data_IF_107251672179
#
_entry.id   IF_107251672179
#
_cell.length_a   1.000
_cell.length_b   1.000
_cell.length_c   1.000
_cell.angle_alpha   90.00
_cell.angle_beta   90.00
_cell.angle_gamma   90.00
#
_symmetry.space_group_name_H-M   'P 1'
#
loop_
_entity.id
_entity.type
_entity.pdbx_description
1 polymer ?
#
# COMPACT_ATOMS: atom_id res chain seq x y z
N UNK A 1 -34.61 11.89 -0.35
CA UNK A 1 -33.38 11.43 0.19
C UNK A 1 -32.35 12.15 0.19
N UNK A 2 -31.43 11.84 1.11
CA UNK A 2 -30.25 12.54 1.55
C UNK A 2 -29.18 12.24 0.35
N UNK A 3 -27.90 13.59 -0.02
CA UNK A 3 -26.94 12.94 -1.30
C UNK A 3 -25.68 13.20 -0.46
N UNK A 4 -25.03 12.52 -1.25
CA UNK A 4 -23.52 13.02 -1.10
C UNK A 4 -22.84 12.96 -2.59
N UNK A 5 -21.76 13.52 -2.30
CA UNK A 5 -20.82 13.85 -3.38
C UNK A 5 -18.98 13.46 -2.46
N UNK A 6 -18.59 12.19 -3.73
CA UNK A 6 -17.43 11.69 -3.68
C UNK A 6 -16.22 12.19 -4.20
N UNK A 7 -15.04 13.28 -4.00
CA UNK A 7 -13.98 13.81 -4.86
C UNK A 7 -12.57 12.90 -4.77
N UNK A 8 -12.87 12.30 -6.21
CA UNK A 8 -12.27 11.10 -5.84
C UNK A 8 -12.41 9.64 -6.27
N UNK A 9 -11.85 9.25 -7.55
CA UNK A 9 -13.07 7.87 -7.53
C UNK A 9 -11.28 6.72 -7.13
N UNK A 10 -10.68 6.60 -6.23
CA UNK A 10 -9.64 5.99 -6.24
C UNK A 10 -10.35 4.79 -5.45
N UNK A 11 -9.87 3.87 -4.59
CA UNK A 11 -10.36 2.62 -4.37
C UNK A 11 -11.27 2.95 -2.97
N UNK A 12 -10.47 3.76 -2.29
CA UNK A 12 -11.70 4.29 -0.94
C UNK A 12 -12.43 5.25 -1.07
N UNK A 13 -12.23 5.97 -1.59
CA UNK A 13 -13.33 6.66 -2.88
C UNK A 13 -14.66 6.00 -3.20
N UNK A 14 -14.26 4.88 -3.44
CA UNK A 14 -15.22 3.57 -4.57
C UNK A 14 -15.83 3.02 -3.69
N UNK A 15 -15.21 2.80 -2.27
CA UNK A 15 -15.62 1.92 -1.29
C UNK A 15 -16.76 2.68 -0.53
N UNK A 16 -16.02 3.86 0.18
CA UNK A 16 -17.23 4.88 0.77
C UNK A 16 -18.73 5.41 -0.35
N UNK A 17 -18.19 5.00 -1.15
CA UNK A 17 -19.56 5.19 -2.44
C UNK A 17 -20.67 4.25 -1.82
N UNK A 18 -20.15 3.36 -2.09
CA UNK A 18 -20.90 1.95 -2.11
C UNK A 18 -21.68 1.91 -0.75
N UNK A 19 -20.84 2.60 0.12
CA UNK A 19 -21.24 1.97 1.87
C UNK A 19 -22.59 3.42 2.16
N UNK A 20 -21.99 4.60 1.66
CA UNK A 20 -23.23 6.00 1.59
C UNK A 20 -24.34 4.99 0.22
N UNK A 21 -24.33 4.48 -0.46
CA UNK A 21 -26.08 4.24 -1.39
C UNK A 21 -25.94 2.82 -0.88
N UNK A 22 -25.38 2.03 0.05
CA UNK A 22 -26.01 0.69 1.07
C UNK A 22 -27.03 1.29 2.29
N UNK A 23 -26.36 2.41 2.40
CA UNK A 23 -27.19 3.74 3.67
C UNK A 23 -28.52 4.09 3.16
N UNK A 24 -28.84 4.18 1.82
CA UNK A 24 -29.91 5.09 1.25
C UNK A 24 -29.81 6.18 0.28
N UNK A 25 -28.69 6.68 0.53
CA UNK A 25 -27.90 8.07 -0.19
C UNK A 25 -27.87 7.98 -1.66
N UNK A 26 -28.43 9.02 -2.56
CA UNK A 26 -28.13 9.45 -3.48
C UNK A 26 -26.56 10.10 -3.50
N UNK A 27 -25.32 9.29 -4.87
CA UNK A 27 -24.26 9.41 -4.94
C UNK A 27 -23.69 9.45 -5.96
N UNK A 28 -22.59 10.34 -5.84
CA UNK A 28 -21.98 10.90 -7.08
C UNK A 28 -20.90 11.01 -6.58
N UNK A 29 -19.32 10.46 -7.85
CA UNK A 29 -18.16 10.60 -7.55
C UNK A 29 -17.59 11.73 -8.90
N UNK A 30 -16.72 12.41 -8.54
CA UNK A 30 -15.92 13.31 -9.07
C UNK A 30 -14.60 12.72 -9.39
N UNK A 31 -14.21 12.36 -10.79
CA UNK A 31 -12.60 12.15 -10.85
C UNK A 31 -12.39 13.39 -11.49
N UNK A 32 -10.96 13.37 -11.16
CA UNK A 32 -9.91 14.16 -12.33
C UNK A 32 -9.76 13.44 -13.60
N UNK A 33 -9.34 12.18 -13.39
CA UNK A 33 -8.84 11.44 -14.31
C UNK A 33 -10.04 11.10 -15.44
N UNK A 34 -10.18 10.66 -16.62
CA UNK A 34 -10.66 9.45 -17.22
C UNK A 34 -11.00 8.15 -17.25
N UNK A 35 -10.32 7.74 -15.78
CA UNK A 35 -10.23 6.21 -15.09
C UNK A 35 -10.87 6.21 -13.62
N UNK A 36 -11.39 5.08 -13.43
CA UNK A 36 -11.12 5.03 -11.74
C UNK A 36 -10.15 4.13 -11.25
N UNK A 37 -10.01 4.46 -9.78
CA UNK A 37 -8.61 3.76 -9.23
C UNK A 37 -7.77 4.27 -8.48
N UNK A 38 -7.65 5.37 -9.27
CA UNK A 38 -6.70 6.43 -8.66
C UNK A 38 -5.20 5.70 -9.35
N UNK A 39 -4.35 5.36 -7.89
CA UNK A 39 -3.21 4.60 -8.04
C UNK A 39 -3.09 3.37 -8.11
N UNK A 40 -4.15 2.54 -8.12
CA UNK A 40 -4.82 1.29 -8.45
C UNK A 40 -5.68 1.01 -9.52
N UNK A 41 -4.31 1.98 -10.84
CA UNK A 41 -5.05 1.02 -12.25
C UNK A 41 -4.02 0.55 -12.83
N UNK A 42 -4.31 0.27 -14.27
CA UNK A 42 -3.44 -0.32 -14.82
C UNK A 42 -2.88 0.40 -16.26
N UNK A 43 -2.20 -0.03 -17.03
CA UNK A 43 -1.89 0.48 -18.65
C UNK A 43 -1.05 -0.51 -19.49
N UNK A 44 -1.25 -0.25 -20.31
CA UNK A 44 -0.02 -1.31 -21.38
C UNK A 44 0.84 -0.39 -22.10
N UNK A 45 2.18 -0.99 -22.43
CA UNK A 45 3.16 -0.39 -23.12
C UNK A 45 3.88 -0.95 -24.04
N UNK A 46 4.12 -1.18 -24.89
CA UNK A 46 4.87 -2.03 -25.70
C UNK A 46 4.53 -3.38 -25.78
N UNK A 47 3.44 -3.84 -25.77
CA UNK A 47 2.64 -5.26 -25.54
C UNK A 47 2.99 -5.93 -24.44
N UNK A 48 3.59 -5.12 -23.10
CA UNK A 48 3.31 -5.69 -21.80
C UNK A 48 2.36 -4.71 -21.09
N UNK A 49 1.72 -5.57 -20.43
CA UNK A 49 0.60 -4.89 -18.93
C UNK A 49 1.34 -4.43 -17.86
N UNK A 50 0.99 -3.80 -16.98
CA UNK A 50 1.47 -3.59 -16.15
C UNK A 50 0.05 -3.00 -15.12
N UNK A 51 0.06 -3.47 -13.90
CA UNK A 51 -0.08 -2.80 -12.75
C UNK A 51 0.26 -1.85 -11.90
N UNK A 52 -0.52 -0.44 -12.08
CA UNK A 52 0.18 0.90 -11.44
C UNK A 52 0.20 1.02 -9.98
N UNK A 53 0.93 1.31 -8.98
CA UNK A 53 0.54 1.54 -7.93
C UNK A 53 0.62 0.14 -7.18
N UNK A 54 -0.42 0.20 -5.70
CA UNK A 54 -0.04 -1.08 -5.25
C UNK A 54 -0.03 -2.84 -5.48
N UNK A 55 0.74 -3.04 -5.40
CA UNK A 55 1.11 -4.39 -5.87
C UNK A 55 0.68 -6.18 -4.52
N UNK A 56 0.67 -5.79 -3.63
CA UNK A 56 0.05 -6.68 -2.93
C UNK A 56 -1.01 -6.37 -2.19
N UNK A 57 -1.69 -7.62 -1.89
CA UNK A 57 -3.13 -7.85 -1.87
C UNK A 57 -3.05 -8.90 -0.76
N UNK A 58 -3.90 -8.55 0.55
CA UNK A 58 -3.97 -9.21 1.84
C UNK A 58 -5.68 -8.46 2.32
N UNK A 59 -6.18 -9.30 3.22
CA UNK A 59 -7.38 -8.67 3.53
C UNK A 59 -8.30 -8.89 2.47
N UNK A 60 -8.85 -9.65 1.65
CA UNK A 60 -9.77 -9.83 0.71
C UNK A 60 -11.18 -9.43 0.72
N UNK A 61 -11.26 -9.82 2.19
CA UNK A 61 -12.38 -9.88 2.64
C UNK A 61 -13.08 -8.14 2.77
N UNK A 62 -12.09 -7.31 2.77
CA UNK A 62 -12.57 -6.14 2.61
C UNK A 62 -13.22 -5.62 1.81
N UNK A 63 -12.51 -6.19 0.53
CA UNK A 63 -13.35 -6.31 -0.91
C UNK A 63 -14.80 -6.69 -1.05
N UNK A 64 -14.51 -8.31 -0.79
CA UNK A 64 -15.69 -9.18 -0.90
C UNK A 64 -17.22 -8.61 -0.40
N UNK A 65 -16.56 -8.30 0.86
CA UNK A 65 -17.72 -7.50 1.83
C UNK A 65 -18.45 -6.38 1.38
N UNK A 66 -18.19 -5.54 0.35
CA UNK A 66 -18.76 -4.82 -0.21
C UNK A 66 -20.02 -5.25 -0.84
N UNK A 67 -19.43 -6.32 -1.96
CA UNK A 67 -20.83 -7.15 -2.56
C UNK A 67 -21.76 -7.47 -1.57
N UNK A 68 -21.20 -7.86 -0.37
CA UNK A 68 -22.48 -8.47 0.49
C UNK A 68 -23.42 -6.96 1.16
N UNK A 69 -22.91 -5.71 0.97
CA UNK A 69 -23.61 -4.58 1.17
C UNK A 69 -25.22 -4.56 0.37
N UNK A 70 -25.24 -5.46 -1.11
CA UNK A 70 -26.08 -5.19 -2.24
C UNK A 70 -26.75 -6.76 -2.11
N UNK A 71 -26.01 -8.03 -1.35
CA UNK A 71 -26.78 -9.13 -1.42
C UNK A 71 -25.89 -9.55 -2.88
N UNK A 72 -25.04 -9.29 -3.40
CA UNK A 72 -24.65 -9.90 -4.80
C UNK A 72 -23.34 -10.91 -4.19
N UNK A 73 -23.45 -12.15 -4.97
CA UNK A 73 -22.51 -12.81 -4.84
C UNK A 73 -20.40 -12.26 -5.15
N UNK A 74 -19.65 -11.86 -4.60
CA UNK A 74 -18.19 -11.17 -4.81
C UNK A 74 -17.93 -12.39 -5.75
N UNK A 75 -18.07 -13.69 -5.90
CA UNK A 75 -17.50 -14.84 -6.71
C UNK A 75 -17.73 -14.70 -7.88
N UNK A 76 -19.02 -14.25 -8.53
CA UNK A 76 -19.38 -13.72 -9.57
C UNK A 76 -18.94 -12.88 -10.80
N UNK A 77 -18.19 -11.91 -9.48
CA UNK A 77 -17.67 -10.85 -10.33
C UNK A 77 -15.92 -10.54 -9.78
N UNK A 78 -15.57 -10.79 -8.84
CA UNK A 78 -14.11 -10.72 -8.38
C UNK A 78 -13.46 -12.11 -7.95
N UNK A 79 -12.37 -12.61 -8.33
CA UNK A 79 -11.83 -14.07 -7.86
C UNK A 79 -10.24 -13.94 -7.98
N UNK A 80 -9.63 -14.67 -6.60
CA UNK A 80 -8.36 -14.18 -6.69
C UNK A 80 -7.80 -15.59 -5.69
N UNK A 81 -6.36 -15.43 -5.71
CA UNK A 81 -5.74 -16.82 -5.37
C UNK A 81 -5.14 -16.59 -3.99
N UNK A 82 -5.16 -17.07 -3.09
CA UNK A 82 -3.67 -17.13 -2.20
C UNK A 82 -2.79 -17.64 -2.50
N UNK A 83 -1.64 -17.31 -2.64
CA UNK A 83 0.11 -17.30 -2.73
C UNK A 83 0.73 -17.92 -1.96
N UNK A 84 1.41 -18.86 -2.43
CA UNK A 84 1.96 -19.80 -1.01
C UNK A 84 3.17 -19.33 -1.20
N UNK A 85 4.66 -18.70 -2.47
CA UNK A 85 5.28 -18.12 -1.83
C UNK A 85 5.03 -16.44 -2.28
N UNK A 86 4.94 -16.42 -0.67
CA UNK A 86 5.01 -14.70 -0.27
C UNK A 86 5.59 -13.54 -0.80
N UNK A 87 7.32 -14.38 -0.89
CA UNK A 87 7.81 -13.27 -1.40
C UNK A 87 9.67 -13.95 -1.27
N UNK A 88 10.17 -13.25 -2.13
CA UNK A 88 11.55 -13.83 -2.72
C UNK A 88 12.67 -12.68 -2.14
N UNK A 89 13.88 -13.37 -1.09
CA UNK A 89 14.76 -12.28 -0.32
C UNK A 89 16.20 -12.75 -0.87
N UNK A 90 16.79 -11.90 -1.76
CA UNK A 90 18.21 -11.65 -2.27
C UNK A 90 18.90 -10.67 -1.24
N UNK A 91 20.00 -11.46 -1.35
CA UNK A 91 21.31 -10.66 -0.13
C UNK A 91 22.49 -10.49 -0.49
N UNK A 92 23.24 -9.33 -0.70
CA UNK A 92 24.37 -9.55 -1.56
C UNK A 92 25.44 -10.57 -1.48
N UNK A 93 25.45 -10.75 0.08
CA UNK A 93 26.31 -11.96 0.08
C UNK A 93 25.96 -13.89 -0.76
N UNK A 94 24.98 -13.48 -1.17
CA UNK A 94 24.46 -14.47 -1.85
C UNK A 94 23.42 -15.86 -1.15
N UNK A 95 23.13 -14.78 0.03
CA UNK A 95 22.06 -15.76 0.50
C UNK A 95 20.92 -15.48 -0.18
N UNK A 96 19.95 -16.22 -0.60
CA UNK A 96 18.22 -16.30 -1.29
C UNK A 96 17.49 -17.13 -0.13
N UNK A 97 16.20 -16.67 0.13
CA UNK A 97 14.76 -17.06 0.90
C UNK A 97 13.73 -16.77 0.30
N UNK A 98 13.14 -17.76 0.21
CA UNK A 98 11.18 -17.80 0.21
C UNK A 98 10.69 -17.61 1.18
N UNK A 99 10.24 -16.46 1.24
CA UNK A 99 9.00 -16.61 2.65
C UNK A 99 7.76 -17.56 2.26
N UNK A 100 7.24 -18.70 2.98
CA UNK A 100 6.20 -19.47 2.80
C UNK A 100 5.31 -19.06 3.12
N UNK A 101 4.02 -19.34 2.94
CA UNK A 101 2.69 -18.43 3.24
C UNK A 101 1.94 -19.52 4.75
N UNK A 102 2.38 -20.92 4.38
CA UNK A 102 1.86 -21.94 5.42
C UNK A 102 3.65 -21.19 6.53
N UNK A 103 3.00 -21.02 7.93
CA UNK A 103 3.88 -20.51 8.77
C UNK A 103 4.78 -21.82 9.32
N UNK A 104 4.39 -23.09 9.44
CA UNK A 104 4.71 -23.59 10.15
C UNK A 104 6.66 -24.14 8.96
N UNK A 105 5.91 -24.46 7.89
CA UNK A 105 7.03 -24.77 6.04
C UNK A 105 8.02 -23.32 7.12
N UNK A 106 7.29 -21.87 6.59
CA UNK A 106 8.16 -20.61 6.86
C UNK A 106 9.21 -20.78 8.29
N UNK A 107 8.47 -21.02 9.90
CA UNK A 107 9.68 -21.70 10.65
C UNK A 107 10.59 -22.46 10.45
N UNK A 108 10.13 -23.76 9.80
CA UNK A 108 11.37 -25.04 9.72
C UNK A 108 12.48 -24.17 8.51
N UNK A 109 11.72 -23.78 6.96
CA UNK A 109 13.00 -23.02 6.25
C UNK A 109 13.69 -21.83 7.17
N UNK A 110 13.79 -21.46 7.72
CA UNK A 110 14.44 -20.17 8.60
C UNK A 110 15.00 -20.69 9.29
N UNK A 111 14.38 -21.79 10.36
CA UNK A 111 15.49 -22.64 10.98
C UNK A 111 16.85 -23.33 10.43
N UNK A 112 16.69 -23.92 9.11
CA UNK A 112 17.36 -24.36 8.63
C UNK A 112 18.03 -23.62 7.90
N UNK A 113 18.09 -22.53 7.15
CA UNK A 113 18.35 -21.82 6.73
C UNK A 113 19.49 -20.61 7.43
N UNK A 114 19.06 -20.22 8.53
CA UNK A 114 19.67 -18.90 9.50
C UNK A 114 20.18 -19.79 10.69
N UNK A 115 19.47 -20.72 11.49
CA UNK A 115 19.79 -21.84 12.46
C UNK A 115 19.21 -20.64 13.48
N UNK A 116 18.63 -20.01 13.41
CA UNK A 116 17.03 -19.88 14.44
C UNK A 116 16.39 -20.67 15.07
N UNK A 117 16.23 -20.41 16.18
CA UNK A 117 15.43 -21.54 16.95
C UNK A 117 14.10 -21.13 16.74
N UNK A 118 13.16 -22.78 16.19
CA UNK A 118 11.56 -22.67 15.66
C UNK A 118 11.16 -21.93 16.73
N UNK A 119 11.18 -22.56 18.14
CA UNK A 119 10.27 -21.76 19.53
C UNK A 119 10.59 -20.14 19.65
N UNK A 120 11.78 -19.54 19.09
CA UNK A 120 12.16 -17.99 18.71
C UNK A 120 10.93 -17.15 17.92
N UNK A 121 11.30 -17.68 16.81
CA UNK A 121 10.45 -17.22 15.58
C UNK A 121 8.90 -17.78 15.64
N UNK A 122 8.46 -18.83 16.20
CA UNK A 122 7.05 -18.83 16.62
C UNK A 122 6.83 -17.60 17.77
N UNK A 123 7.47 -17.50 18.68
CA UNK A 123 7.20 -16.54 19.59
C UNK A 123 7.05 -14.99 18.96
N UNK A 124 8.16 -14.84 18.26
CA UNK A 124 7.76 -13.20 17.62
C UNK A 124 6.56 -13.34 16.62
N UNK A 125 6.22 -14.61 16.41
CA UNK A 125 5.23 -14.67 15.11
C UNK A 125 3.73 -14.51 16.00
N UNK A 126 3.44 -15.48 17.23
CA UNK A 126 2.57 -14.85 18.08
C UNK A 126 2.42 -13.52 18.91
N UNK A 127 3.52 -13.06 19.04
CA UNK A 127 3.48 -11.44 19.56
C UNK A 127 3.17 -10.75 18.63
N UNK A 128 3.11 -10.93 17.14
CA UNK A 128 2.61 -10.02 16.22
C UNK A 128 1.17 -10.38 15.62
N UNK A 129 0.84 -11.71 16.28
CA UNK A 129 -0.45 -11.69 15.54
C UNK A 129 -1.38 -11.40 17.31
N UNK A 130 -0.85 -10.98 18.27
CA UNK A 130 -1.00 -10.70 19.55
C UNK A 130 -1.42 -9.05 19.46
N UNK A 131 -0.73 -8.66 18.80
CA UNK A 131 -0.52 -7.02 18.38
C UNK A 131 -2.11 -6.71 17.81
N UNK A 132 -1.65 -7.61 16.63
CA UNK A 132 -2.86 -7.04 15.47
C UNK A 132 -3.93 -7.62 16.00
N UNK A 133 -4.67 -8.26 17.08
CA UNK A 133 -5.78 -8.67 17.60
C UNK A 133 -6.12 -7.62 18.91
N UNK A 134 -5.22 -7.16 19.86
CA UNK A 134 -5.06 -6.13 20.35
C UNK A 134 -5.30 -4.48 19.96
N UNK A 135 -5.00 -4.46 18.35
CA UNK A 135 -5.29 -3.42 17.89
C UNK A 135 -6.19 -2.84 16.50
N UNK A 136 -6.11 -4.06 15.94
CA UNK A 136 -7.31 -3.91 14.87
C UNK A 136 -8.87 -3.16 15.27
N UNK A 137 -9.44 -3.52 16.29
CA UNK A 137 -10.78 -3.54 16.84
C UNK A 137 -10.66 -1.85 16.74
N UNK A 138 -9.49 -1.41 16.90
CA UNK A 138 -9.39 0.22 17.56
C UNK A 138 -8.96 0.62 16.14
N UNK A 139 -7.99 0.51 15.68
CA UNK A 139 -7.69 1.19 14.35
C UNK A 139 -8.11 0.86 13.51
N UNK A 140 -8.88 -0.02 12.87
CA UNK A 140 -9.07 -0.50 11.62
C UNK A 140 -10.68 -0.56 11.79
N UNK A 141 -11.35 -0.99 13.08
CA UNK A 141 -12.82 -0.78 13.15
C UNK A 141 -13.48 0.09 13.47
N UNK A 142 -12.61 1.01 14.18
CA UNK A 142 -13.82 2.18 14.90
C UNK A 142 -13.09 3.47 14.62
N UNK A 143 -13.43 4.93 14.29
CA UNK A 143 -13.74 5.96 14.37
C UNK A 143 -12.32 6.57 15.40
N UNK A 144 -10.87 7.01 15.24
CA UNK A 144 -10.32 7.53 16.49
C UNK A 144 -10.86 8.92 17.14
N UNK A 145 -11.54 9.59 15.91
CA UNK A 145 -12.00 10.91 16.66
C UNK A 145 -13.22 10.86 17.42
N UNK A 146 -13.98 9.50 17.61
CA UNK A 146 -14.67 9.63 18.57
C UNK A 146 -14.47 9.50 19.97
N UNK A 147 -14.95 9.70 21.28
CA UNK A 147 -14.66 9.88 22.68
C UNK A 147 -14.87 8.27 22.74
N UNK A 148 -15.60 7.84 22.26
CA UNK A 148 -16.82 6.50 22.87
C UNK A 148 -15.52 5.36 22.46
N UNK A 149 -14.67 5.58 21.46
CA UNK A 149 -13.76 4.77 20.79
C UNK A 149 -12.91 4.56 22.43
N UNK A 150 -12.35 5.87 22.89
CA UNK A 150 -11.65 5.57 23.56
C UNK A 150 -11.99 5.17 24.74
N UNK A 151 -12.69 5.05 25.59
CA UNK A 151 -13.67 4.64 26.71
C UNK A 151 -14.81 3.48 26.64
N UNK A 152 -14.31 2.29 25.39
CA UNK A 152 -14.50 1.07 24.64
C UNK A 152 -13.53 0.44 25.76
N UNK A 153 -14.00 -1.13 25.85
CA UNK A 153 -13.91 -2.09 26.26
C UNK A 153 -12.22 -2.52 25.56
N UNK A 154 -12.10 -2.90 24.50
CA UNK A 154 -10.99 -2.86 23.33
C UNK A 154 -10.11 -1.99 23.59
N UNK A 155 -9.71 -0.61 23.73
CA UNK A 155 -9.36 0.57 24.34
C UNK A 155 -8.57 0.00 25.75
N UNK A 156 -9.44 -0.17 26.54
CA UNK A 156 -9.46 -0.48 28.19
C UNK A 156 -8.27 -1.67 28.37
N UNK A 157 -8.90 -2.58 27.32
CA UNK A 157 -7.91 -4.03 27.39
C UNK A 157 -6.85 -3.84 26.53
N UNK A 158 -6.37 -2.74 25.45
CA UNK A 158 -5.33 -2.75 24.50
C UNK A 158 -4.48 -1.83 25.94
N UNK A 159 -5.10 -0.76 26.69
CA UNK A 159 -3.92 0.02 27.75
C UNK A 159 -3.58 -0.98 28.77
N UNK A 160 -3.68 -1.78 29.04
CA UNK A 160 -3.44 -2.81 30.21
C UNK A 160 -2.45 -3.31 29.77
N UNK A 161 -2.20 -3.80 28.03
CA UNK A 161 -1.14 -4.55 27.72
C UNK A 161 -0.13 -3.66 26.77
N UNK A 162 -0.16 -2.57 26.89
CA UNK A 162 0.39 -1.23 26.85
C UNK A 162 2.58 -1.52 26.67
N UNK A 163 2.64 -1.96 27.72
CA UNK A 163 3.62 -2.31 28.15
C UNK A 163 4.55 -3.33 27.04
N UNK A 164 3.65 -4.09 26.99
CA UNK A 164 3.75 -5.54 26.17
C UNK A 164 4.38 -5.42 24.32
N UNK A 165 3.81 -4.24 24.09
CA UNK A 165 3.75 -3.61 22.61
C UNK A 165 4.38 -2.91 22.01
N UNK A 166 5.79 -2.71 22.74
CA UNK A 166 6.65 -2.21 22.14
C UNK A 166 6.74 -0.98 22.07
N UNK A 167 5.88 0.07 22.41
CA UNK A 167 5.64 0.96 21.72
C UNK A 167 7.55 2.08 22.15
N UNK A 168 7.56 1.93 22.86
CA UNK A 168 8.85 2.40 23.86
C UNK A 168 10.08 2.01 23.08
N UNK A 169 9.95 1.23 22.10
CA UNK A 169 11.38 0.76 21.23
C UNK A 169 11.17 1.15 19.75
N UNK A 170 11.91 1.05 19.26
CA UNK A 170 12.02 1.18 17.89
C UNK A 170 11.68 -0.01 16.94
N UNK A 171 11.12 -0.40 15.76
CA UNK A 171 10.69 -1.85 15.51
C UNK A 171 12.31 -2.39 15.31
N UNK A 172 13.35 -1.95 14.80
CA UNK A 172 14.66 -2.54 14.20
C UNK A 172 15.07 -2.93 15.67
N UNK A 173 15.04 -2.03 17.12
CA UNK A 173 15.65 -2.15 18.58
C UNK A 173 14.67 -3.96 18.90
N UNK A 174 13.84 -3.80 18.16
CA UNK A 174 12.84 -4.90 19.88
C UNK A 174 13.11 -5.83 18.25
N UNK A 175 13.39 -6.08 17.23
CA UNK A 175 13.70 -6.95 16.26
C UNK A 175 14.96 -7.82 16.51
N UNK A 176 15.78 -6.72 16.48
CA UNK A 176 17.21 -7.37 17.24
C UNK A 176 17.10 -7.79 18.14
N UNK A 177 16.22 -7.85 19.40
CA UNK A 177 16.51 -7.93 20.48
C UNK A 177 16.09 -9.31 20.52
N UNK A 178 14.92 -9.96 19.62
CA UNK A 178 13.95 -11.13 19.83
C UNK A 178 14.92 -12.19 18.65
N UNK A 179 15.11 -11.89 17.32
CA UNK A 179 15.36 -12.24 16.40
C UNK A 179 17.13 -13.10 16.19
N UNK A 180 17.70 -11.36 16.68
CA UNK A 180 19.16 -11.56 17.01
C UNK A 180 19.98 -12.03 15.32
N UNK A 181 19.32 -12.74 14.46
CA UNK A 181 20.00 -13.02 12.95
C UNK A 181 19.48 -12.02 12.22
N UNK A 182 20.64 -11.23 11.60
CA UNK A 182 20.93 -9.92 10.84
C UNK A 182 19.64 -9.96 9.72
N UNK A 183 19.94 -11.27 8.85
CA UNK A 183 18.91 -11.75 7.56
C UNK A 183 17.21 -11.38 7.84
N UNK A 184 16.96 -12.17 9.57
CA UNK A 184 15.51 -12.02 9.71
C UNK A 184 15.21 -10.82 10.28
N UNK A 185 16.36 -10.21 10.82
CA UNK A 185 15.98 -8.22 11.32
C UNK A 185 15.97 -7.58 10.46
N UNK A 186 16.56 -7.71 8.80
CA UNK A 186 16.43 -6.76 7.87
C UNK A 186 15.26 -7.34 7.29
N UNK A 187 14.97 -8.74 6.99
CA UNK A 187 13.37 -8.80 6.84
C UNK A 187 12.33 -8.32 7.67
N UNK A 188 12.13 -8.29 8.45
CA UNK A 188 11.24 -7.75 9.11
C UNK A 188 11.39 -6.59 9.98
N UNK A 189 12.26 -5.90 9.35
CA UNK A 189 12.38 -4.14 9.10
C UNK A 189 11.76 -3.60 8.01
N UNK A 190 11.88 -4.76 7.18
CA UNK A 190 10.94 -4.09 5.85
C UNK A 190 9.73 -4.00 6.24
N UNK A 191 9.21 -4.11 6.79
CA UNK A 191 7.11 -3.92 7.76
C UNK A 191 7.33 -2.31 7.42
N UNK A 192 8.30 -1.76 8.13
CA UNK A 192 8.20 -0.22 8.13
C UNK A 192 8.04 0.33 7.05
N UNK A 193 8.20 -0.24 5.94
CA UNK A 193 7.79 1.03 4.43
C UNK A 193 6.30 0.39 3.68
N UNK A 194 5.33 -0.48 4.71
CA UNK A 194 4.32 -0.53 4.26
C UNK A 194 3.26 0.77 4.67
N UNK A 195 4.41 1.56 5.97
CA UNK A 195 3.52 2.82 6.14
C UNK A 195 4.68 4.11 5.65
N UNK A 196 5.56 3.80 4.80
CA UNK A 196 6.76 4.85 4.36
C UNK A 196 7.59 5.41 5.37
N UNK A 197 7.18 4.37 6.18
CA UNK A 197 8.72 4.86 7.40
C UNK A 197 9.68 3.95 7.97
N UNK A 198 10.82 4.81 8.34
CA UNK A 198 11.76 4.28 8.43
C UNK A 198 11.97 3.01 10.06
N UNK A 199 12.12 1.71 9.97
CA UNK A 199 12.45 0.78 10.82
C UNK A 199 13.31 1.47 12.38
N UNK A 200 14.25 1.76 12.21
CA UNK A 200 14.60 2.69 13.17
C UNK A 200 14.20 4.26 13.59
N UNK A 201 12.59 4.36 13.23
CA UNK A 201 12.30 5.36 14.06
C UNK A 201 10.66 4.97 14.40
N UNK A 202 10.23 4.13 13.63
CA UNK A 202 9.13 3.11 13.77
C UNK A 202 9.19 2.80 15.17
N UNK A 203 7.83 2.98 15.94
CA UNK A 203 7.60 2.10 16.95
C UNK A 203 7.62 0.35 16.89
N UNK A 204 8.06 0.06 17.87
CA UNK A 204 7.75 -1.35 17.91
C UNK A 204 6.47 -2.09 17.53
N UNK A 205 5.26 -1.45 17.89
CA UNK A 205 3.92 -2.06 18.13
C UNK A 205 4.06 -2.51 16.25
N UNK A 206 4.71 -1.85 15.58
CA UNK A 206 4.26 -2.27 13.81
C UNK A 206 4.79 -3.58 13.50
N UNK A 207 5.52 -4.34 14.31
CA UNK A 207 5.58 -5.67 14.03
C UNK A 207 4.66 -6.24 14.25
N UNK A 208 3.23 -5.70 13.94
CA UNK A 208 1.72 -6.93 13.95
C UNK A 208 1.57 -6.66 12.12
N UNK A 209 2.15 -5.71 11.68
CA UNK A 209 2.21 -6.12 10.45
C UNK A 209 2.44 -6.81 9.65
N UNK A 210 3.27 -8.09 10.08
CA UNK A 210 4.22 -9.22 9.58
C UNK A 210 3.23 -10.73 9.64
N UNK A 211 1.74 -9.92 10.86
CA UNK A 211 0.51 -11.44 10.77
C UNK A 211 -0.54 -10.70 9.50
N UNK A 212 -0.59 -9.20 8.90
CA UNK A 212 -1.71 -9.54 8.14
C UNK A 212 -0.76 -9.93 6.81
N UNK A 213 0.16 -10.11 6.22
CA UNK A 213 0.99 -10.72 5.47
C UNK A 213 1.42 -12.20 5.37
N UNK A 214 1.77 -12.91 6.32
CA UNK A 214 2.48 -14.44 6.71
C UNK A 214 1.19 -15.27 7.35
N UNK A 215 0.21 -14.67 7.99
CA UNK A 215 -0.67 -15.03 8.61
C UNK A 215 -2.45 -14.90 7.68
N UNK A 216 -2.55 -13.92 7.80
CA UNK A 216 -4.05 -13.78 6.93
C UNK A 216 -3.76 -13.74 5.53
N UNK A 217 -2.72 -14.05 5.02
CA UNK A 217 -2.22 -14.39 3.51
C UNK A 217 -1.78 -13.44 2.76
N UNK A 218 -0.88 -13.20 1.88
CA UNK A 218 -0.87 -12.81 0.58
C UNK A 218 -1.46 -13.32 -0.86
N UNK A 219 -2.39 -12.42 -1.42
CA UNK A 219 -3.45 -12.36 -2.41
C UNK A 219 -3.39 -12.15 -3.68
N UNK A 220 -3.37 -12.86 -4.78
CA UNK A 220 -3.42 -12.27 -5.94
C UNK A 220 -4.60 -12.09 -6.81
N UNK A 221 -5.22 -10.75 -7.10
CA UNK A 221 -6.54 -11.43 -7.72
C UNK A 221 -6.54 -11.33 -9.79
N UNK A 222 -7.31 -12.60 -9.84
CA UNK A 222 -7.42 -12.85 -11.44
C UNK A 222 -7.32 -11.59 -12.19
N UNK A 223 -6.47 -11.26 -12.79
CA UNK A 223 -6.58 -10.19 -13.86
C UNK A 223 -5.51 -8.99 -13.25
N UNK A 224 -5.17 -9.33 -12.45
CA UNK A 224 -4.27 -8.33 -11.69
C UNK A 224 -5.09 -7.25 -10.48
N UNK A 225 -4.14 -6.69 -9.62
CA UNK A 225 -4.34 -5.65 -9.05
C UNK A 225 -5.28 -4.81 -9.52
N UNK A 226 -5.41 -4.10 -10.77
CA UNK A 226 -6.45 -3.79 -11.27
C UNK A 226 -8.02 -4.27 -11.29
N UNK A 227 -8.09 -5.44 -11.34
CA UNK A 227 -9.26 -6.09 -11.22
C UNK A 227 -10.02 -5.89 -10.09
N UNK A 228 -9.58 -5.44 -8.50
CA UNK A 228 -10.26 -4.52 -7.42
C UNK A 228 -11.07 -3.71 -8.15
N UNK A 229 -10.03 -2.69 -8.45
CA UNK A 229 -10.76 -1.53 -9.10
C UNK A 229 -12.18 -1.72 -9.88
N UNK A 230 -11.99 -2.32 -10.88
CA UNK A 230 -13.16 -2.79 -12.24
C UNK A 230 -14.22 -3.20 -11.88
N UNK A 231 -14.19 -4.34 -10.87
CA UNK A 231 -14.91 -5.29 -9.87
C UNK A 231 -15.89 -4.09 -9.43
N UNK A 232 -15.23 -3.32 -8.26
CA UNK A 232 -15.83 -2.30 -7.41
C UNK A 232 -16.55 -1.48 -8.22
N UNK A 233 -15.72 -1.04 -9.10
CA UNK A 233 -16.48 -0.11 -10.03
C UNK A 233 -17.74 -0.19 -10.60
N UNK A 234 -17.49 -1.59 -11.59
CA UNK A 234 -18.93 -1.68 -12.17
C UNK A 234 -19.69 -2.18 -11.00
N UNK A 235 -19.71 -2.50 -9.84
CA UNK A 235 -20.64 -2.43 -8.43
C UNK A 235 -21.29 -1.26 -8.52
N UNK A 236 -20.48 -0.50 -8.24
CA UNK A 236 -21.15 0.87 -7.89
C UNK A 236 -22.03 1.56 -9.21
N UNK A 237 -21.75 0.66 -10.75
CA UNK A 237 -22.48 1.11 -11.70
C UNK A 237 -24.03 0.76 -11.67
N UNK A 238 -24.17 -0.81 -11.06
CA UNK A 238 -24.85 -0.99 -11.27
C UNK A 238 -25.87 -1.01 -10.08
N UNK A 239 -25.32 -0.74 -8.61
CA UNK A 239 -26.14 0.29 -7.81
C UNK A 239 -26.20 1.72 -8.22
N UNK A 240 -26.54 2.16 -9.13
CA UNK A 240 -27.01 3.09 -9.56
C UNK A 240 -25.95 4.77 -8.95
N UNK A 241 -24.74 4.72 -8.69
CA UNK A 241 -23.60 5.81 -8.67
C UNK A 241 -23.33 6.29 -9.44
N UNK A 242 -23.46 7.43 -9.35
CA UNK A 242 -23.00 8.48 -11.10
C UNK A 242 -21.53 8.96 -10.60
N UNK A 243 -21.04 8.22 -11.62
CA UNK A 243 -19.33 9.05 -12.34
C UNK A 243 -19.05 10.32 -13.17
N UNK A 244 -18.61 11.15 -12.53
CA UNK A 244 -18.31 12.50 -13.24
C UNK A 244 -16.67 12.01 -13.73
N UNK A 245 -16.01 11.38 -14.70
CA UNK A 245 -15.26 11.17 -15.00
C UNK A 245 -14.26 12.82 -16.15
N UNK A 246 -13.03 12.85 -15.60
CA UNK A 246 -12.32 14.49 -16.33
C UNK A 246 -13.25 15.51 -15.82
N UNK A 247 -13.68 15.32 -14.43
CA UNK A 247 -14.23 16.58 -14.02
C UNK A 247 -13.29 16.74 -12.61
N UNK A 248 -12.27 17.22 -12.38
CA UNK A 248 -11.53 17.73 -11.40
C UNK A 248 -11.91 18.81 -10.67
N UNK A 249 -12.24 18.15 -9.53
CA UNK A 249 -13.25 19.52 -8.38
C UNK A 249 -12.18 20.37 -7.59
N UNK A 250 -12.48 21.51 -8.21
CA UNK A 250 -11.39 23.12 -7.72
C UNK A 250 -11.38 23.17 -6.23
N UNK A 251 -12.83 23.50 -5.80
CA UNK A 251 -13.20 23.59 -4.57
C UNK A 251 -14.25 23.08 -3.87
N UNK A 252 -13.99 22.78 -2.40
CA UNK A 252 -15.44 22.65 -1.50
C UNK A 252 -15.96 23.79 -0.85
N UNK A 253 -17.33 24.14 -1.48
CA UNK A 253 -18.05 25.25 -1.21
C UNK A 253 -18.57 25.34 0.22
N UNK A 254 -17.85 25.86 1.29
CA UNK A 254 -18.40 26.39 2.44
C UNK A 254 -19.27 27.20 2.76
N UNK A 255 -20.37 26.81 3.15
CA UNK A 255 -21.49 28.35 3.74
C UNK A 255 -21.75 28.26 5.24
N UNK A 256 -21.37 29.45 5.92
CA UNK A 256 -21.45 29.20 7.56
C UNK A 256 -21.04 28.47 8.00
N UNK A 257 -19.41 28.14 7.82
CA UNK A 257 -18.76 26.86 8.42
C UNK A 257 -19.35 25.67 8.02
N UNK A 258 -19.71 25.63 7.44
CA UNK A 258 -20.63 23.90 7.04
C UNK A 258 -20.02 23.89 5.22
N UNK A 259 -20.05 22.59 5.07
CA UNK A 259 -19.13 22.09 3.43
C UNK A 259 -20.55 21.85 2.94
N UNK A 260 -21.38 22.74 1.40
CA UNK A 260 -22.57 22.72 1.36
C UNK A 260 -22.49 22.54 -0.30
N UNK A 261 -21.32 22.04 -1.08
CA UNK A 261 -21.07 21.32 -2.07
C UNK A 261 -19.99 21.40 -2.82
N UNK A 262 -19.23 21.21 -3.93
CA UNK A 262 -18.21 21.13 -4.37
C UNK A 262 -18.61 22.52 -5.86
N UNK A 263 -17.26 22.83 -6.54
CA UNK A 263 -17.37 23.59 -7.56
C UNK A 263 -16.39 22.81 -8.41
N UNK A 264 -16.87 22.41 -9.54
CA UNK A 264 -16.03 22.12 -10.45
C UNK A 264 -16.29 22.78 -12.20
N UNK A 265 -15.10 23.89 -12.64
CA UNK A 265 -14.81 24.95 -13.35
C UNK A 265 -16.02 26.10 -12.87
N UNK A 266 -16.75 26.95 -13.92
CA UNK A 266 -17.68 27.84 -13.18
C UNK A 266 -18.94 27.18 -12.46
N UNK A 267 -19.06 25.98 -12.79
CA UNK A 267 -20.80 25.13 -12.26
C UNK A 267 -20.44 24.82 -10.52
N UNK A 268 -21.65 25.25 -9.85
CA UNK A 268 -21.25 24.43 -8.22
C UNK A 268 -22.19 23.51 -8.08
N UNK A 269 -22.04 21.68 -7.53
CA UNK A 269 -22.58 20.99 -7.45
C UNK A 269 -22.94 20.93 -5.85
N UNK A 270 -24.04 21.27 -5.69
CA UNK A 270 -24.95 21.17 -3.77
C UNK A 270 -25.43 19.85 -3.46
N UNK A 271 -25.12 19.10 -2.55
CA UNK A 271 -25.05 18.02 -1.62
C UNK A 271 -25.18 18.00 0.03
N UNK A 272 -25.38 17.28 0.72
CA UNK A 272 -25.68 17.07 2.10
C UNK A 272 -24.51 16.53 2.63
N UNK A 273 -23.64 15.78 1.95
CA UNK A 273 -22.35 15.08 2.70
C UNK A 273 -21.53 15.22 1.23
N UNK A 274 -20.35 15.62 1.74
CA UNK A 274 -19.30 15.94 0.59
C UNK A 274 -17.80 14.74 1.57
N UNK A 275 -17.66 13.89 0.67
CA UNK A 275 -16.19 13.24 1.31
C UNK A 275 -14.96 13.42 0.20
N UNK A 276 -14.25 13.98 0.98
CA UNK A 276 -12.47 14.12 0.06
C UNK A 276 -11.67 13.26 0.22
N UNK A 277 -11.82 11.99 -1.02
CA UNK A 277 -10.62 11.03 -1.11
C UNK A 277 -9.25 11.09 -1.53
N UNK A 278 -9.31 12.82 -1.85
CA UNK A 278 -7.86 13.41 -1.79
C UNK A 278 -7.09 13.39 -0.32
N UNK A 279 -5.69 13.06 -0.84
CA UNK A 279 -4.29 13.15 0.70
C UNK A 279 -4.92 14.74 1.43
N UNK A 280 -5.03 14.76 2.58
CA UNK A 280 -5.57 15.34 3.26
C UNK A 280 -5.01 17.12 3.53
N UNK A 281 -3.71 17.23 2.97
CA UNK A 281 -2.82 18.44 3.15
C UNK A 281 -3.05 18.60 1.21
N UNK A 282 -3.35 18.05 0.66
CA UNK A 282 -3.49 18.24 -0.67
C UNK A 282 -5.29 19.28 -0.42
N UNK A 283 -6.08 17.76 0.23
CA UNK A 283 -7.72 18.65 0.54
C UNK A 283 -7.33 20.12 1.46
N UNK A 284 -6.65 20.78 2.10
CA UNK A 284 -6.69 21.47 2.51
C UNK A 284 -6.20 22.58 1.98
N UNK A 285 -4.79 22.28 1.13
CA UNK A 285 -4.42 23.99 0.72
C UNK A 285 -4.80 23.63 -0.48
N UNK A 286 -5.65 22.52 -1.39
CA UNK A 286 -6.08 22.80 -2.95
C UNK A 286 -7.81 22.97 -2.80
N UNK A 287 -8.28 22.85 -2.00
CA UNK A 287 -9.98 22.61 -1.88
C UNK A 287 -10.35 23.40 -1.25
N UNK A 288 -9.90 23.74 0.32
CA UNK A 288 -10.38 24.31 1.13
C UNK A 288 -9.53 25.91 1.59
N UNK A 289 -8.75 26.21 1.04
CA UNK A 289 -7.36 27.36 1.06
C UNK A 289 -7.90 28.61 1.90
N UNK A 290 -9.11 29.26 2.08
CA UNK A 290 -10.03 29.83 2.73
C UNK A 290 -10.22 29.51 3.77
N UNK A 291 -9.97 28.59 4.88
CA UNK A 291 -10.72 27.43 5.56
C UNK A 291 -9.14 27.82 6.87
N UNK A 292 -9.51 27.58 7.88
CA UNK A 292 -8.66 27.38 8.79
C UNK A 292 -7.74 25.85 8.71
N UNK A 293 -6.54 26.06 8.50
CA UNK A 293 -5.90 24.90 8.29
C UNK A 293 -5.23 24.11 9.67
N UNK A 294 -5.69 22.72 10.05
CA UNK A 294 -4.68 22.26 11.08
C UNK A 294 -3.63 21.96 11.12
N UNK A 295 -2.55 23.35 11.37
CA UNK A 295 -1.11 23.22 11.25
C UNK A 295 -0.49 22.26 11.88
N UNK A 296 -0.79 21.65 13.14
CA UNK A 296 -0.38 20.94 13.86
C UNK A 296 -0.13 19.35 12.92
N UNK A 297 -1.16 19.35 11.96
CA UNK A 297 -1.46 17.53 11.44
C UNK A 297 -0.89 18.45 10.42
N UNK A 298 -0.80 19.17 9.69
CA UNK A 298 -0.46 19.44 7.95
C UNK A 298 1.16 19.39 8.42
N UNK A 299 1.67 19.83 9.36
CA UNK A 299 3.00 19.85 9.99
C UNK A 299 3.96 19.04 10.15
N UNK A 300 3.34 17.29 10.17
CA UNK A 300 3.69 15.98 10.41
C UNK A 300 4.78 15.92 9.40
N UNK A 301 5.74 15.30 9.57
CA UNK A 301 6.51 14.41 8.76
C UNK A 301 5.57 13.36 7.50
N UNK A 302 6.19 13.69 6.36
CA UNK A 302 5.30 12.96 5.20
C UNK A 302 6.11 11.36 5.20
N UNK A 303 5.11 10.37 4.62
CA UNK A 303 5.97 9.32 4.56
C UNK A 303 6.91 9.46 3.32
N UNK A 304 7.50 8.20 3.16
CA UNK A 304 8.46 8.09 2.21
C UNK A 304 7.88 8.06 0.99
N UNK A 305 8.40 8.03 -0.43
CA UNK A 305 8.12 8.10 -1.68
C UNK A 305 8.45 6.59 -2.36
N UNK A 306 8.19 6.77 -3.51
CA UNK A 306 8.98 5.57 -3.99
C UNK A 306 9.02 6.09 -5.54
N UNK A 307 10.48 5.61 -6.42
CA UNK A 307 10.53 5.65 -7.96
C UNK A 307 10.19 4.14 -8.22
N UNK A 308 9.24 4.43 -9.65
CA UNK A 308 9.16 3.08 -10.18
C UNK A 308 9.31 3.34 -11.36
N UNK A 309 9.84 1.95 -11.88
CA UNK A 309 10.37 1.52 -13.31
C UNK A 309 9.47 0.62 -13.62
N UNK A 310 8.97 0.55 -15.52
CA UNK A 310 7.92 -0.37 -15.71
C UNK A 310 8.70 -1.14 -16.67
N UNK A 311 9.46 -2.23 -16.50
CA UNK A 311 10.36 -2.61 -17.59
C UNK A 311 9.73 -4.36 -18.10
N UNK A 312 9.68 -3.98 -19.07
CA UNK A 312 9.19 -5.28 -20.64
C UNK A 312 10.45 -5.86 -20.43
N UNK A 313 10.74 -7.41 -20.00
CA UNK A 313 11.96 -7.99 -19.87
C UNK A 313 11.42 -9.01 -21.21
N UNK A 314 12.87 -9.47 -22.28
CA UNK A 314 13.06 -9.99 -23.04
C UNK A 314 13.43 -11.50 -22.81
N UNK A 315 12.98 -11.89 -21.64
CA UNK A 315 13.65 -13.59 -20.84
C UNK A 315 12.83 -13.63 -20.23
N UNK A 316 13.12 -14.91 -19.39
CA UNK A 316 12.72 -15.31 -18.06
C UNK A 316 13.39 -15.76 -17.14
N UNK A 317 13.14 -15.38 -16.18
CA UNK A 317 13.90 -15.75 -14.63
C UNK A 317 13.17 -16.80 -13.87
N UNK A 318 13.61 -17.67 -14.20
CA UNK A 318 12.58 -18.79 -13.04
C UNK A 318 12.99 -18.86 -11.90
N UNK A 319 14.15 -18.18 -11.23
CA UNK A 319 14.65 -18.21 -9.92
C UNK A 319 13.88 -17.12 -8.99
N UNK A 320 12.68 -16.10 -9.79
CA UNK A 320 12.31 -14.89 -9.83
C UNK A 320 10.61 -15.24 -9.16
N UNK A 321 9.75 -14.93 -8.70
CA UNK A 321 8.62 -15.14 -8.43
C UNK A 321 7.42 -13.96 -8.28
N UNK A 322 6.48 -13.64 -8.52
CA UNK A 322 5.52 -12.71 -8.04
C UNK A 322 6.61 -11.86 -7.35
N UNK A 323 6.85 -11.76 -6.20
CA UNK A 323 7.46 -10.59 -5.54
C UNK A 323 8.65 -10.93 -4.81
N UNK A 324 9.43 -10.30 -5.37
CA UNK A 324 10.88 -10.40 -4.80
C UNK A 324 11.43 -9.28 -4.20
N UNK A 325 12.35 -8.85 -3.30
CA UNK A 325 13.06 -8.02 -2.82
C UNK A 325 15.12 -8.53 -3.18
N UNK A 326 15.33 -7.36 -2.80
CA UNK A 326 16.81 -7.58 -3.59
C UNK A 326 17.40 -6.47 -2.07
N UNK A 327 17.83 -7.19 -1.24
CA UNK A 327 18.08 -5.80 -0.25
C UNK A 327 19.23 -5.18 -0.03
N UNK A 328 19.10 -3.90 -0.24
CA UNK A 328 20.46 -3.11 0.40
C UNK A 328 22.01 -4.02 1.31
N UNK A 329 23.13 -4.02 1.53
CA UNK A 329 23.85 -3.97 2.13
C UNK A 329 23.99 -3.16 3.43
N UNK A 330 23.53 -2.37 3.46
CA UNK A 330 23.45 -1.32 4.32
C UNK A 330 22.17 -0.56 4.46
N UNK A 331 21.12 -1.27 5.16
CA UNK A 331 19.87 -1.22 5.73
C UNK A 331 19.38 0.25 6.37
N UNK A 332 20.31 0.72 7.37
CA UNK A 332 20.50 1.73 7.97
C UNK A 332 20.48 3.24 7.39
N UNK A 333 21.93 2.88 6.40
CA UNK A 333 22.54 4.04 5.73
C UNK A 333 21.43 4.68 4.50
N UNK A 334 20.83 3.28 3.98
CA UNK A 334 19.25 3.97 3.21
C UNK A 334 18.51 4.06 3.98
N UNK A 335 17.59 4.22 5.19
CA UNK A 335 16.38 4.67 5.72
C UNK A 335 17.30 6.39 6.37
N UNK A 336 18.88 6.14 6.78
CA UNK A 336 19.40 8.23 7.08
C UNK A 336 19.10 8.74 5.70
N UNK A 337 19.84 8.20 4.42
CA UNK A 337 19.72 8.91 2.80
C UNK A 337 18.28 9.56 2.92
N UNK A 338 17.11 8.50 3.06
CA UNK A 338 15.92 8.70 2.58
C UNK A 338 15.13 10.21 3.97
N UNK A 339 15.59 9.93 5.26
CA UNK A 339 14.40 10.41 5.90
C UNK A 339 15.56 11.64 6.26
N UNK A 340 16.73 11.76 6.50
CA UNK A 340 17.51 13.13 6.95
C UNK A 340 17.98 13.50 5.86
N UNK A 341 18.95 12.77 4.78
CA UNK A 341 19.70 13.63 3.75
C UNK A 341 18.93 13.70 2.41
N UNK A 342 17.75 13.60 2.98
CA UNK A 342 16.33 13.67 1.68
C UNK A 342 17.04 13.28 0.27
N UNK A 343 17.94 12.39 0.13
CA UNK A 343 18.63 11.71 -1.04
C UNK A 343 17.85 9.99 -1.63
N UNK A 344 18.46 9.54 -2.35
CA UNK A 344 18.39 8.40 -2.70
C UNK A 344 19.62 7.45 -2.50
N UNK A 345 19.56 6.40 -2.03
CA UNK A 345 20.65 5.81 -1.60
C UNK A 345 21.56 5.31 -3.02
N UNK A 346 22.58 5.01 -2.88
CA UNK A 346 23.70 4.45 -4.00
C UNK A 346 23.11 2.77 -4.09
N UNK A 347 22.98 2.69 -3.12
CA UNK A 347 22.81 0.86 -2.83
C UNK A 347 21.79 0.62 -2.09
N UNK A 348 20.66 0.96 -2.86
CA UNK A 348 19.45 1.00 -2.54
C UNK A 348 18.48 -0.60 -2.36
N UNK A 349 17.88 -0.96 -1.27
CA UNK A 349 16.63 -1.79 -1.64
C UNK A 349 15.89 -1.57 -2.52
N UNK A 350 15.90 -2.97 -3.52
CA UNK A 350 15.40 -2.73 -5.00
C UNK A 350 13.78 -3.77 -4.61
N UNK A 351 12.62 -3.88 -5.01
CA UNK A 351 11.68 -4.38 -5.04
C UNK A 351 10.73 -4.60 -6.66
N UNK A 352 10.89 -6.00 -6.70
CA UNK A 352 10.62 -6.25 -8.33
C UNK A 352 9.24 -7.30 -8.31
N UNK A 353 8.13 -6.38 -8.59
CA UNK A 353 6.55 -7.67 -8.96
C UNK A 353 6.41 -7.79 -10.48
N UNK A 354 6.18 -9.10 -10.75
CA UNK A 354 6.46 -9.77 -11.79
C UNK A 354 4.88 -10.28 -12.18
N UNK A 355 3.97 -9.62 -12.04
CA UNK A 355 2.55 -9.91 -12.68
C UNK A 355 2.54 -11.22 -13.92
N UNK A 356 3.42 -11.10 -14.69
CA UNK A 356 3.77 -12.28 -15.95
C UNK A 356 3.35 -13.74 -15.21
N UNK A 357 4.20 -13.87 -14.20
CA UNK A 357 4.38 -14.91 -13.55
C UNK A 357 3.01 -15.78 -13.04
N UNK A 358 2.05 -14.72 -12.83
CA UNK A 358 0.39 -15.02 -12.40
C UNK A 358 -0.29 -14.96 -14.23
N UNK A 359 -0.26 -14.10 -14.38
CA UNK A 359 -0.73 -13.28 -15.60
C UNK A 359 -0.50 -13.45 -16.84
N UNK A 360 -0.20 -14.67 -17.54
CA UNK A 360 0.45 -14.79 -18.50
C UNK A 360 0.26 -13.90 -20.15
N UNK A 361 -1.23 -13.21 -20.26
CA UNK A 361 -1.21 -12.21 -20.54
C UNK A 361 -0.42 -11.13 -20.58
N UNK A 362 -0.18 -10.73 -19.19
CA UNK A 362 0.61 -9.43 -18.87
C UNK A 362 2.41 -9.20 -19.83
N UNK A 363 2.65 -10.15 -20.19
CA UNK A 363 3.78 -10.48 -21.20
C UNK A 363 3.65 -10.94 -22.16
N UNK A 364 4.35 -10.66 -23.61
CA UNK A 364 4.67 -11.53 -24.19
C UNK A 364 5.18 -12.69 -24.36
N UNK A 365 5.26 -14.24 -24.92
CA UNK A 365 5.86 -15.26 -24.90
C UNK A 365 7.17 -15.66 -24.44
N UNK A 366 7.45 -15.62 -23.96
CA UNK A 366 8.82 -15.91 -22.91
C UNK A 366 9.65 -14.78 -22.71
N UNK A 367 9.04 -13.55 -22.38
CA UNK A 367 9.01 -12.33 -21.64
C UNK A 367 8.11 -12.07 -20.22
N UNK A 368 9.03 -11.51 -19.84
CA UNK A 368 8.51 -10.78 -17.94
C UNK A 368 7.78 -8.98 -18.25
N UNK A 369 7.42 -9.07 -17.55
CA UNK A 369 6.94 -7.78 -17.03
C UNK A 369 6.92 -7.37 -15.76
N UNK A 370 7.90 -6.31 -15.27
CA UNK A 370 8.29 -5.95 -14.12
C UNK A 370 8.10 -4.62 -13.69
N UNK A 371 7.61 -4.66 -12.40
CA UNK A 371 7.31 -3.35 -11.92
C UNK A 371 8.37 -3.61 -10.70
N UNK A 372 9.83 -2.43 -10.81
CA UNK A 372 10.88 -1.87 -10.45
C UNK A 372 10.48 -1.24 -9.37
N UNK A 373 10.77 -1.29 -7.95
CA UNK A 373 9.94 0.08 -7.15
C UNK A 373 11.44 0.30 -6.27
N UNK A 374 11.85 1.20 -5.95
CA UNK A 374 12.75 1.56 -4.87
C UNK A 374 12.60 2.76 -4.30
N UNK A 375 12.84 2.97 -2.88
CA UNK A 375 12.21 3.56 -2.36
C UNK A 375 12.95 5.12 -2.30
N UNK A 376 12.01 6.13 -2.25
CA UNK A 376 12.74 7.31 -2.30
C UNK A 376 12.13 8.40 -1.23
N UNK A 377 12.74 9.82 -0.93
CA UNK A 377 12.60 10.46 -0.04
C UNK A 377 10.82 11.44 -0.55
N UNK A 378 10.33 11.96 -0.02
CA UNK A 378 9.47 13.07 0.11
C UNK A 378 9.83 14.21 -1.30
N UNK A 379 9.00 15.20 -1.72
CA UNK A 379 9.33 15.95 -2.73
C UNK A 379 9.95 16.99 -1.73
N UNK A 380 11.06 17.67 -1.65
CA UNK A 380 11.90 18.48 -0.64
C UNK A 380 12.13 19.13 -1.79
N UNK A 381 12.44 19.27 -3.61
CA UNK A 381 12.42 20.09 -3.84
C UNK A 381 14.07 19.56 -4.94
N UNK A 382 14.41 18.33 -4.63
CA UNK A 382 15.54 17.82 -5.21
C UNK A 382 15.23 17.84 -7.07
N UNK A 383 16.60 17.99 -7.74
CA UNK A 383 16.30 17.46 -8.91
C UNK A 383 16.47 15.86 -8.94
N UNK A 384 15.15 16.14 -9.57
CA UNK A 384 14.26 13.89 -8.95
C UNK A 384 15.03 13.44 -10.57
N UNK A 385 15.36 14.43 -12.06
CA UNK A 385 15.66 13.92 -13.42
C UNK A 385 16.98 13.41 -12.85
N UNK A 386 17.95 14.53 -12.71
CA UNK A 386 19.07 13.62 -11.87
C UNK A 386 19.37 12.66 -10.95
N UNK A 387 18.62 12.29 -10.05
CA UNK A 387 18.31 11.04 -9.01
C UNK A 387 17.60 10.11 -10.05
N UNK A 388 16.77 10.48 -10.41
CA UNK A 388 16.50 8.87 -11.49
C UNK A 388 17.24 8.73 -12.70
N UNK A 389 18.04 9.45 -13.20
CA UNK A 389 19.57 9.06 -14.12
C UNK A 389 20.41 8.41 -13.31
N UNK A 390 20.77 8.83 -11.87
CA UNK A 390 21.58 8.01 -11.15
C UNK A 390 21.12 6.31 -10.64
N UNK A 391 20.03 6.23 -10.43
CA UNK A 391 19.57 4.88 -10.30
C UNK A 391 19.59 4.04 -11.38
N UNK A 392 19.11 4.52 -12.57
CA UNK A 392 19.43 3.98 -13.77
C UNK A 392 20.43 3.46 -14.59
N UNK A 393 21.94 4.54 -13.78
CA UNK A 393 23.14 3.94 -14.11
C UNK A 393 23.86 2.75 -13.06
N UNK A 394 23.16 2.88 -12.13
CA UNK A 394 23.52 1.86 -10.91
C UNK A 394 23.23 0.49 -11.10
N UNK A 395 21.84 0.22 -12.20
CA UNK A 395 21.08 -0.36 -12.38
C UNK A 395 21.97 -1.60 -13.76
N UNK A 396 22.55 -0.83 -14.81
CA UNK A 396 23.00 -0.75 -15.85
C UNK A 396 24.16 -1.93 -16.31
N UNK A 397 25.04 -2.53 -15.29
CA UNK A 397 25.72 -3.64 -15.64
C UNK A 397 25.04 -4.94 -16.18
N UNK A 398 23.29 -4.70 -16.12
CA UNK A 398 22.61 -5.68 -17.01
C UNK A 398 22.42 -5.03 -18.31
N UNK A 399 23.10 -4.03 -18.90
CA UNK A 399 22.86 -3.35 -20.90
C UNK A 399 22.84 -4.52 -21.66
N UNK A 400 22.53 -5.75 -21.49
CA UNK A 400 22.51 -6.33 -22.77
C UNK A 400 20.98 -7.32 -22.53
N UNK A 401 20.34 -6.74 -22.14
CA UNK A 401 18.41 -6.62 -21.88
C UNK A 401 17.86 -5.68 -23.21
N UNK A 402 17.35 -6.15 -23.89
CA UNK A 402 17.06 -4.89 -24.90
C UNK A 402 15.14 -4.47 -23.28
N UNK A 403 15.81 -3.53 -23.03
CA UNK A 403 14.55 -3.37 -21.91
C UNK A 403 14.19 -1.74 -22.78
N UNK A 404 12.64 -1.78 -22.58
CA UNK A 404 11.66 -0.66 -23.20
C UNK A 404 11.31 -0.16 -21.51
N UNK A 405 11.39 1.25 -21.24
CA UNK A 405 10.95 2.29 -20.18
C UNK A 405 9.93 2.73 -19.97
N UNK A 406 9.18 2.76 -19.40
CA UNK A 406 8.66 4.28 -18.82
C UNK A 406 8.79 4.17 -16.63
N UNK A 407 8.95 5.65 -16.82
CA UNK A 407 9.23 5.72 -15.08
C UNK A 407 8.13 6.73 -14.77
N UNK A 408 7.79 6.55 -13.71
CA UNK A 408 6.88 7.53 -13.09
C UNK A 408 7.37 7.58 -11.76
N UNK A 409 7.43 8.73 -10.85
CA UNK A 409 7.85 8.97 -9.48
C UNK A 409 6.34 9.30 -9.30
N UNK A 410 6.09 8.70 -7.96
CA UNK A 410 4.70 8.52 -7.15
C UNK A 410 4.61 9.55 -6.23
#
# INVERSE_FOLDING_TARGET
MSSAIIIGAGIAGIATALRLRAAGMDVSVFEANDYPGGKLHAFSLGGYRFDAGPSLFTMPELVTELFGLFKEQSNDFFDYNRKESVCNYFWEDGIRFTVNGDRDVFVKDAEAKFGIEASTLLTYLKNSQKKYELTSPIFLEKSLHKISTYLSLDTLKALTQMSKMGIGSSLNTLNESMLKEPHLVQLFNRYATYNGSSPYKTPGIMSMIPHLELHLGTYFPKGGMHSITTSLYELAIRQGITFHFGQKVDKIVVTKRRAVGIQVKDKQHYTDVIVSNMDIFSTYEKLLPDQSHPKRILSQERSSSAVIFYWGIRKQFPELDLHNIFFSQDYQKEFTNLFEHKTLCDDPTVYINITSKEEVGDAPSGCENWFVMVNAPGDYGQDWNKLVLSLIHISEPTRQAEISYAVFCL
#
